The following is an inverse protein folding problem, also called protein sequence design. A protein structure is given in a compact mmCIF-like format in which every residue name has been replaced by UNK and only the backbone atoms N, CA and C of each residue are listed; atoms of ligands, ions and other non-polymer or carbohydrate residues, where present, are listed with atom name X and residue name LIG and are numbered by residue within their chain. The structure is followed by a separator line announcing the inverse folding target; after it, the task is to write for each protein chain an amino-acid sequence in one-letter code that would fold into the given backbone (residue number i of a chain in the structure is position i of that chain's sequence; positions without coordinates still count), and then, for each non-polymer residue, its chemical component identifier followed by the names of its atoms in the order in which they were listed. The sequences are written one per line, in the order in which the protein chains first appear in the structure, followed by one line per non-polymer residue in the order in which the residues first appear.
data_IF_722317134861
#
_entry.id   IF_722317134861
#
_cell.length_a   1.000
_cell.length_b   1.000
_cell.length_c   1.000
_cell.angle_alpha   90.00
_cell.angle_beta   90.00
_cell.angle_gamma   90.00
#
_symmetry.space_group_name_H-M   'P 1'
#
loop_
_entity.id
_entity.type
_entity.pdbx_description
1 polymer ?
#
# COMPACT_ATOMS: atom_id res chain seq x y z
N UNK A 1 7.49 -10.15 5.97
CA UNK A 1 7.21 -9.81 7.40
C UNK A 1 5.91 -9.84 7.33
N UNK A 2 4.50 -9.77 7.16
CA UNK A 2 3.42 -9.81 7.32
C UNK A 2 3.27 -8.75 8.77
N UNK A 3 3.13 -9.56 9.81
CA UNK A 3 2.89 -9.53 11.24
C UNK A 3 3.63 -8.18 11.83
N UNK A 4 4.62 -8.10 11.51
CA UNK A 4 5.15 -6.31 11.79
C UNK A 4 4.63 -5.04 11.41
N UNK A 5 4.09 -5.77 10.20
CA UNK A 5 3.23 -4.62 9.29
C UNK A 5 1.77 -3.98 9.92
N UNK A 6 1.09 -5.60 9.94
CA UNK A 6 -0.15 -5.53 10.44
C UNK A 6 -0.01 -4.93 12.13
N UNK A 7 0.55 -5.38 12.53
CA UNK A 7 0.87 -4.99 14.49
C UNK A 7 1.23 -3.44 14.60
N UNK A 8 2.44 -3.02 13.57
CA UNK A 8 2.27 -1.73 13.82
C UNK A 8 1.43 -0.81 13.59
N UNK A 9 0.67 -0.93 12.19
CA UNK A 9 -0.26 0.07 11.55
C UNK A 9 -1.91 0.25 11.73
N UNK A 10 -1.74 -0.94 12.72
CA UNK A 10 -3.08 -1.04 13.27
C UNK A 10 -4.58 -1.14 12.38
N UNK A 11 -3.97 -1.60 11.21
CA UNK A 11 -4.74 -1.66 9.73
C UNK A 11 -4.41 -2.84 8.96
N UNK A 12 -4.30 -3.58 9.63
CA UNK A 12 -3.61 -5.22 8.66
C UNK A 12 -3.23 -5.26 7.73
N UNK A 13 -2.48 -4.12 7.31
CA UNK A 13 -1.26 -3.99 6.78
C UNK A 13 -2.03 -4.29 4.68
N UNK A 14 -1.12 -5.24 4.35
CA UNK A 14 -1.77 -5.13 2.98
C UNK A 14 -3.17 -6.10 2.82
N UNK A 15 -3.60 -5.92 3.68
CA UNK A 15 -4.96 -6.76 4.28
C UNK A 15 -6.04 -5.49 3.50
N UNK A 16 -5.78 -5.10 4.09
CA UNK A 16 -6.48 -3.38 4.53
C UNK A 16 -5.29 -2.56 3.57
N UNK A 17 -5.63 -1.26 4.13
CA UNK A 17 -4.28 0.05 3.85
C UNK A 17 -3.17 0.07 4.52
N UNK A 18 -3.14 -0.58 5.63
CA UNK A 18 -2.20 -0.13 6.75
C UNK A 18 -0.73 0.06 6.03
N UNK A 19 -0.48 -0.70 4.78
CA UNK A 19 1.44 -0.75 4.33
C UNK A 19 1.12 0.57 4.12
N UNK A 20 0.26 0.70 3.19
CA UNK A 20 0.09 2.65 2.00
C UNK A 20 0.47 3.20 3.07
N UNK A 21 -0.63 3.32 3.91
CA UNK A 21 -0.28 4.65 5.63
C UNK A 21 0.72 4.55 6.28
N UNK A 22 1.37 3.22 6.60
CA UNK A 22 2.89 2.96 7.15
C UNK A 22 4.04 3.84 5.93
N UNK A 23 3.98 3.88 5.00
CA UNK A 23 4.68 4.52 3.77
C UNK A 23 4.75 5.74 3.62
N UNK A 24 3.72 6.41 3.92
CA UNK A 24 3.71 7.80 4.01
C UNK A 24 3.87 8.46 5.47
N UNK A 25 3.46 7.50 6.50
CA UNK A 25 4.48 7.82 7.88
C UNK A 25 6.04 7.77 7.35
N UNK A 26 6.76 6.73 6.75
CA UNK A 26 7.97 6.87 6.96
C UNK A 26 8.68 7.83 5.69
N UNK A 27 7.54 7.96 4.39
CA UNK A 27 8.63 8.60 3.53
C UNK A 27 8.49 9.34 3.65
N UNK A 28 7.70 10.19 3.96
CA UNK A 28 7.04 11.38 3.94
C UNK A 28 6.75 12.14 5.28
N UNK A 29 7.25 11.78 6.62
CA UNK A 29 7.66 12.22 7.60
C UNK A 29 5.52 12.46 8.23
N UNK A 30 4.66 12.00 7.80
CA UNK A 30 3.61 12.76 8.12
C UNK A 30 3.29 12.12 9.39
N UNK A 31 2.41 12.59 10.26
CA UNK A 31 1.99 12.30 11.63
C UNK A 31 0.53 10.94 11.22
N UNK A 32 0.02 10.33 12.05
CA UNK A 32 -0.75 9.14 11.40
C UNK A 32 -2.41 9.79 10.99
N UNK A 33 -2.86 10.92 11.46
CA UNK A 33 -4.22 11.35 10.83
C UNK A 33 -4.00 11.92 9.94
N UNK A 34 -2.71 12.69 8.91
CA UNK A 34 -2.09 13.04 7.64
C UNK A 34 -1.91 12.24 6.71
N UNK A 35 -1.68 11.05 7.22
CA UNK A 35 -1.09 10.04 6.45
C UNK A 35 -2.50 8.83 6.18
N UNK A 36 -3.23 8.63 6.89
CA UNK A 36 -4.53 8.66 6.62
C UNK A 36 -5.43 9.28 6.02
N UNK A 37 -5.86 10.49 5.67
CA UNK A 37 -6.64 11.64 4.98
C UNK A 37 -5.79 11.69 3.95
N UNK A 38 -4.69 11.76 3.90
CA UNK A 38 -3.64 11.46 2.48
C UNK A 38 -3.62 10.23 1.81
N UNK A 39 -3.74 8.82 1.89
CA UNK A 39 -4.45 7.89 1.22
C UNK A 39 -5.73 7.26 1.46
N UNK A 40 -6.27 7.96 2.21
CA UNK A 40 -8.14 7.72 1.60
C UNK A 40 -8.54 9.06 0.90
N UNK A 41 -8.04 9.76 0.42
CA UNK A 41 -8.01 10.86 -0.98
C UNK A 41 -7.66 10.48 -1.70
N UNK A 42 -6.65 9.51 -2.26
CA UNK A 42 -5.92 9.08 -3.08
C UNK A 42 -7.10 7.68 -3.47
N UNK A 43 -6.96 6.92 -2.67
CA UNK A 43 -8.36 6.02 -3.23
C UNK A 43 -9.74 6.02 -3.21
N UNK A 44 -10.15 7.33 -3.03
CA UNK A 44 -11.34 7.78 -2.85
C UNK A 44 -12.17 7.28 -1.58
N UNK A 45 -11.98 6.74 -1.01
CA UNK A 45 -12.76 6.68 0.06
C UNK A 45 -12.45 7.07 1.84
N UNK A 46 -13.51 6.82 2.38
CA UNK A 46 -13.08 7.51 4.16
C UNK A 46 -12.18 6.75 4.71
N UNK A 47 -11.46 7.30 5.52
CA UNK A 47 -10.42 6.81 6.56
C UNK A 47 -10.94 5.67 7.49
N UNK A 48 -12.23 5.63 7.30
CA UNK A 48 -12.72 4.87 8.22
C UNK A 48 -12.36 3.09 7.48
N UNK A 49 -12.54 3.17 6.35
CA UNK A 49 -12.71 2.71 5.46
C UNK A 49 -11.38 1.85 5.13
N UNK A 50 -10.49 2.61 5.38
CA UNK A 50 -8.90 1.85 4.89
C UNK A 50 -8.58 0.83 5.77
N UNK A 51 -9.57 0.58 7.02
CA UNK A 51 -8.87 -0.51 8.18
C UNK A 51 -9.77 -2.18 7.90
N UNK A 52 -10.89 -1.50 6.58
CA UNK A 52 -12.26 -2.22 6.11
C UNK A 52 -11.40 -3.64 4.90
N UNK A 53 -11.37 -4.63 5.21
CA UNK A 53 -10.86 -5.15 4.33
C UNK A 53 -11.34 -5.37 2.99
N UNK A 54 -12.62 -5.55 3.31
CA UNK A 54 -13.61 -5.72 2.02
C UNK A 54 -13.60 -4.60 0.99
N UNK A 55 -13.60 -3.40 1.59
CA UNK A 55 -13.41 -2.12 1.15
C UNK A 55 -11.93 -2.06 0.11
N UNK A 56 -11.16 -2.36 0.83
CA UNK A 56 -9.68 -2.43 0.50
C UNK A 56 -9.24 -3.87 -0.14
N UNK A 57 -9.99 -4.99 -0.35
CA UNK A 57 -9.96 -6.12 -1.20
C UNK A 57 -10.25 -5.71 -3.10
N UNK A 58 -11.61 -5.13 -2.55
CA UNK A 58 -11.63 -4.21 -4.39
C UNK A 58 -10.69 -3.69 -4.70
N UNK A 59 -10.42 -2.62 -3.78
CA UNK A 59 -9.72 -1.38 -4.25
C UNK A 59 -8.29 -1.32 -4.88
N UNK A 60 -7.86 -2.69 -4.03
CA UNK A 60 -6.26 -3.29 -4.24
C UNK A 60 -6.18 -4.53 -5.03
N UNK A 61 -7.47 -4.83 -5.84
CA UNK A 61 -7.46 -5.50 -7.08
C UNK A 61 -7.63 -4.40 -8.15
N UNK A 62 -8.66 -3.50 -8.49
CA UNK A 62 -8.52 -2.67 -9.30
C UNK A 62 -7.57 -2.30 -9.42
N UNK A 63 -6.86 -1.35 -8.85
CA UNK A 63 -5.63 -0.93 -8.45
C UNK A 63 -4.06 -1.59 -8.80
N UNK A 64 -4.07 -2.73 -8.93
CA UNK A 64 -3.72 -3.47 -8.99
C UNK A 64 -2.17 -3.45 -8.43
N UNK A 65 -2.52 -2.84 -7.21
CA UNK A 65 -1.60 -2.82 -5.88
C UNK A 65 -1.20 -4.31 -5.11
N UNK A 66 -1.44 -5.30 -5.30
CA UNK A 66 -1.49 -6.41 -4.75
C UNK A 66 -2.79 -6.79 -3.79
N UNK A 67 -3.22 -7.73 -3.41
CA UNK A 67 -4.01 -8.86 -2.35
C UNK A 67 -3.43 -9.53 -1.77
N UNK A 68 -4.08 -9.71 -1.02
CA UNK A 68 -3.24 -10.75 0.30
C UNK A 68 -3.18 -12.29 -1.10
N UNK A 69 -4.64 -12.80 -1.64
CA UNK A 69 -4.32 -14.11 -1.88
C UNK A 69 -3.89 -13.89 -3.28
N UNK A 70 -2.85 -14.14 -3.53
CA UNK A 70 -2.94 -14.02 -5.30
C UNK A 70 -3.50 -14.35 -5.46
N UNK A 71 -3.87 -13.72 -6.50
CA UNK A 71 -4.89 -13.84 -8.16
C UNK A 71 -4.21 -14.02 -9.48
N UNK A 72 -4.36 -15.01 -10.04
CA UNK A 72 -3.88 -15.32 -11.77
C UNK A 72 -4.24 -13.98 -12.34
N UNK A 73 -3.07 -13.19 -12.74
CA UNK A 73 -2.81 -12.40 -13.74
C UNK A 73 -2.78 -10.84 -13.10
N UNK A 74 -3.06 -10.40 -11.89
CA UNK A 74 -2.67 -9.16 -10.99
C UNK A 74 -1.00 -9.17 -10.62
N UNK A 75 -0.72 -8.00 -10.57
CA UNK A 75 0.19 -7.92 -10.01
C UNK A 75 1.03 -8.28 -8.57
N UNK A 76 2.39 -8.84 -8.45
CA UNK A 76 2.48 -9.23 -6.98
C UNK A 76 4.54 -8.95 -7.13
N UNK A 77 4.44 -8.79 -6.07
CA UNK A 77 5.91 -8.66 -5.33
C UNK A 77 6.60 -7.13 -5.58
N UNK A 78 7.50 -7.27 -6.47
CA UNK A 78 7.87 -6.13 -7.39
C UNK A 78 6.98 -5.15 -8.27
N UNK A 79 5.86 -5.87 -8.84
CA UNK A 79 5.28 -4.75 -9.99
C UNK A 79 4.05 -4.26 -9.09
N UNK A 80 3.66 -5.06 -8.08
CA UNK A 80 3.04 -4.62 -7.23
C UNK A 80 3.17 -3.19 -6.60
N UNK A 81 4.75 -2.97 -5.79
CA UNK A 81 5.38 -2.09 -5.28
C UNK A 81 5.69 -1.14 -6.45
N UNK A 82 5.80 -1.38 -7.57
CA UNK A 82 5.97 -0.24 -8.68
C UNK A 82 4.57 0.33 -8.70
N UNK A 83 3.45 0.01 -8.59
CA UNK A 83 2.45 0.66 -8.71
C UNK A 83 2.11 1.54 -7.68
N UNK A 84 2.13 0.95 -6.46
CA UNK A 84 2.15 1.42 -5.54
C UNK A 84 3.14 3.00 -5.06
N UNK A 85 4.21 3.02 -6.02
CA UNK A 85 5.50 3.89 -6.28
C UNK A 85 4.29 5.29 -7.16
N UNK A 86 3.75 4.90 -7.69
CA UNK A 86 2.66 5.95 -8.74
C UNK A 86 1.43 6.39 -8.10
N UNK A 87 0.63 5.25 -7.16
CA UNK A 87 -0.32 5.56 -6.60
C UNK A 87 0.17 7.09 -5.43
N UNK A 88 1.11 7.03 -5.14
CA UNK A 88 1.39 7.09 -3.87
C UNK A 88 2.46 8.30 -3.81
N UNK A 89 3.00 8.18 -5.29
CA UNK A 89 3.47 9.35 -5.66
C UNK A 89 5.48 9.23 -4.54
N UNK A 90 5.90 8.36 -4.32
CA UNK A 90 6.92 8.28 -3.38
C UNK A 90 7.96 7.04 -4.30
N UNK A 91 9.19 6.93 -4.03
CA UNK A 91 10.22 6.03 -4.02
C UNK A 91 10.07 4.98 -3.31
N UNK A 92 10.16 4.03 -3.47
CA UNK A 92 10.69 2.26 -2.95
C UNK A 92 11.74 1.78 -3.19
N UNK A 93 12.72 1.64 -2.41
CA UNK A 93 14.22 1.17 -2.47
C UNK A 93 14.46 -0.46 -2.99
N UNK A 94 13.55 -1.05 -2.71
CA UNK A 94 13.69 -2.53 -3.32
C UNK A 94 13.20 -2.49 -4.78
N UNK A 95 12.28 -1.16 -5.29
CA UNK A 95 12.43 -1.40 -6.80
C UNK A 95 13.18 -0.55 -7.49
N UNK A 96 13.73 0.48 -7.09
CA UNK A 96 15.09 1.13 -7.63
C UNK A 96 16.07 0.03 -7.29
N UNK A 97 16.66 -0.52 -6.15
CA UNK A 97 17.72 -1.63 -6.81
C UNK A 97 17.20 -2.67 -7.81
N UNK A 98 15.78 -3.12 -8.08
CA UNK A 98 15.49 -4.14 -9.33
C UNK A 98 15.52 -3.29 -10.63
N UNK A 99 15.21 -1.90 -10.84
CA UNK A 99 15.90 -1.38 -12.02
C UNK A 99 17.06 -1.55 -12.45
N UNK A 100 18.23 -0.83 -11.03
CA UNK A 100 19.38 -1.09 -11.15
C UNK A 100 20.21 -2.70 -12.17
N UNK A 101 19.57 -3.42 -11.21
CA UNK A 101 20.21 -4.97 -11.83
C UNK A 101 19.35 -5.64 -12.89
N UNK A 102 18.16 -4.74 -13.56
CA UNK A 102 17.34 -5.64 -15.04
C UNK A 102 17.66 -4.39 -16.15
N UNK A 103 18.05 -2.92 -15.76
CA UNK A 103 18.50 -2.01 -16.79
C UNK A 103 19.63 -2.39 -17.26
#
# INVERSE_FOLDING_TARGET
MPISHIMASGMTGIRAAGDLVARMQFDKNMRIGEAKDFVAKKLGVSTADLSDEYVMRELREELDIGVITSVPGCAKGIAAKMNIEKLLGININCCDKFREITG
#
